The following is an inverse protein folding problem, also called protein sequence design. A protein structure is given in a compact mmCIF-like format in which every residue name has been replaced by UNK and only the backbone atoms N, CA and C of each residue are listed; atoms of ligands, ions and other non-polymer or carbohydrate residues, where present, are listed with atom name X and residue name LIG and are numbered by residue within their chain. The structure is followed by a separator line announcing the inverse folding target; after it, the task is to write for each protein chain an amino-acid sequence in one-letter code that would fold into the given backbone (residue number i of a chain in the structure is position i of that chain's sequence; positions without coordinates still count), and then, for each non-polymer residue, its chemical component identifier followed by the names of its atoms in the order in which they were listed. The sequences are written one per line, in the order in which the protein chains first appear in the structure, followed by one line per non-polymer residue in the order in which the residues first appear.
data_IF_278632580340
#
_entry.id   IF_278632580340
#
_cell.length_a   1.000
_cell.length_b   1.000
_cell.length_c   1.000
_cell.angle_alpha   90.00
_cell.angle_beta   90.00
_cell.angle_gamma   90.00
#
_symmetry.space_group_name_H-M   'P 1'
#
loop_
_entity.id
_entity.type
_entity.pdbx_description
1 polymer ?
#
# COMPACT_ATOMS: atom_id res chain seq x y z
N UNK A 1 -11.99 9.48 9.40
CA UNK A 1 -10.66 8.52 8.28
C UNK A 1 -11.98 7.72 6.92
N UNK A 2 -13.00 7.40 7.37
CA UNK A 2 -14.48 6.68 6.55
C UNK A 2 -14.85 7.74 5.23
N UNK A 3 -14.49 8.73 5.66
CA UNK A 3 -15.40 9.97 4.53
C UNK A 3 -14.17 10.42 4.11
N UNK A 4 -12.96 10.33 3.90
CA UNK A 4 -11.74 10.98 3.23
C UNK A 4 -12.43 10.61 1.71
N UNK A 5 -12.19 11.84 0.67
CA UNK A 5 -12.60 11.16 -0.40
C UNK A 5 -11.69 9.76 -1.22
N UNK A 6 -10.16 9.56 -0.79
CA UNK A 6 -9.32 9.30 -0.98
C UNK A 6 -9.56 7.35 -0.50
N UNK A 7 -10.71 7.27 0.32
CA UNK A 7 -10.73 6.28 1.34
C UNK A 7 -12.16 5.66 0.72
N UNK A 8 -12.18 3.86 1.08
CA UNK A 8 -13.42 3.14 0.87
C UNK A 8 -13.17 1.99 1.96
N UNK A 9 -14.21 1.34 2.41
CA UNK A 9 -13.89 0.61 3.21
C UNK A 9 -14.78 -0.84 2.61
N UNK A 10 -13.66 -2.00 2.40
CA UNK A 10 -14.12 -3.01 2.51
C UNK A 10 -14.96 -3.68 3.22
N UNK A 11 -16.51 -3.89 2.88
CA UNK A 11 -16.98 -4.99 3.77
C UNK A 11 -17.57 -6.82 3.47
N UNK A 12 -17.23 -7.66 4.31
CA UNK A 12 -17.61 -8.57 3.86
C UNK A 12 -18.42 -9.07 4.96
N UNK A 13 -19.47 -10.23 4.36
CA UNK A 13 -21.00 -10.64 5.04
C UNK A 13 -20.54 -12.28 5.31
N UNK A 14 -21.06 -13.22 6.08
CA UNK A 14 -21.57 -13.83 6.06
C UNK A 14 -22.80 -14.45 6.16
N UNK A 15 -23.93 -14.09 5.24
CA UNK A 15 -25.45 -14.33 5.25
C UNK A 15 -25.66 -12.50 5.78
N UNK A 16 -26.51 -12.11 6.53
CA UNK A 16 -26.95 -10.97 7.07
C UNK A 16 -25.58 -10.05 7.66
N UNK A 17 -24.50 -10.91 8.64
CA UNK A 17 -23.89 -9.95 9.59
C UNK A 17 -22.29 -10.09 8.62
N UNK A 18 -22.19 -8.85 9.36
CA UNK A 18 -20.53 -8.15 8.58
C UNK A 18 -19.60 -9.05 9.61
N UNK A 19 -19.05 -10.03 8.99
CA UNK A 19 -17.52 -10.88 9.69
C UNK A 19 -16.66 -10.44 9.55
N UNK A 20 -15.96 -8.86 8.24
CA UNK A 20 -14.70 -8.55 8.16
C UNK A 20 -14.93 -6.95 7.50
N UNK A 21 -14.04 -6.00 7.94
CA UNK A 21 -13.79 -4.60 7.12
C UNK A 21 -12.35 -4.44 7.12
N UNK A 22 -12.29 -4.18 6.18
CA UNK A 22 -10.71 -3.40 6.03
C UNK A 22 -11.00 -2.19 5.10
N UNK A 23 -9.88 -1.22 5.04
CA UNK A 23 -9.97 0.11 4.18
C UNK A 23 -8.81 0.33 3.29
N UNK A 24 -9.29 0.28 1.87
CA UNK A 24 -8.32 1.10 1.03
C UNK A 24 -8.08 1.99 0.55
N UNK A 25 -7.22 2.45 0.41
CA UNK A 25 -6.28 3.90 0.34
C UNK A 25 -6.08 4.40 -0.68
N UNK A 26 -6.79 5.11 -1.84
CA UNK A 26 -5.88 5.39 -3.03
C UNK A 26 -4.61 6.66 -2.37
N UNK A 27 -3.53 6.55 -2.69
CA UNK A 27 -2.73 7.10 -1.84
C UNK A 27 -0.91 7.45 -3.11
N UNK A 28 -0.47 7.52 -2.78
CA UNK A 28 1.53 7.65 -3.26
C UNK A 28 2.40 7.26 -2.29
N UNK A 29 3.05 6.48 -3.40
CA UNK A 29 4.65 5.97 -2.45
C UNK A 29 5.68 5.68 -3.38
N UNK A 30 6.68 5.00 -2.92
CA UNK A 30 7.94 4.78 -3.61
C UNK A 30 8.54 3.73 -2.84
N UNK A 31 9.42 3.40 -3.90
CA UNK A 31 10.81 2.33 -3.33
C UNK A 31 11.93 3.12 -2.40
N UNK A 32 11.94 4.39 -2.73
CA UNK A 32 12.83 5.47 -1.94
C UNK A 32 12.17 6.62 -1.27
N UNK A 33 12.94 6.95 -0.13
CA UNK A 33 12.16 8.08 0.31
C UNK A 33 12.21 9.32 -0.42
N UNK A 34 11.31 9.97 -0.63
CA UNK A 34 11.08 11.44 -1.10
C UNK A 34 11.31 12.30 -0.17
N UNK A 35 12.42 13.26 -0.77
CA UNK A 35 12.76 14.58 0.16
C UNK A 35 11.97 15.79 -0.51
N UNK A 36 11.66 16.51 0.40
CA UNK A 36 10.72 17.48 -0.18
C UNK A 36 11.70 18.80 -1.40
N UNK A 37 12.62 18.39 -0.86
CA UNK A 37 13.47 18.77 -2.42
C UNK A 37 13.47 18.35 -3.59
N UNK A 38 12.95 17.41 -3.12
CA UNK A 38 13.63 16.36 -4.65
C UNK A 38 11.84 16.39 -5.38
N UNK A 39 10.72 15.99 -4.39
CA UNK A 39 9.36 16.84 -5.10
C UNK A 39 9.11 17.83 -5.43
N UNK A 40 9.96 18.61 -5.18
CA UNK A 40 10.03 20.14 -5.86
C UNK A 40 10.59 20.50 -6.86
N UNK A 41 11.90 19.45 -7.31
CA UNK A 41 12.64 19.65 -8.30
C UNK A 41 11.33 18.87 -9.83
N UNK A 42 10.85 17.58 -9.42
CA UNK A 42 9.67 16.81 -9.91
C UNK A 42 8.83 17.98 -10.52
N UNK A 43 8.19 18.43 -9.65
CA UNK A 43 7.06 19.57 -10.12
C UNK A 43 7.21 20.46 -10.88
N UNK A 44 8.62 20.76 -10.90
CA UNK A 44 9.37 22.25 -11.56
C UNK A 44 9.85 21.49 -12.77
N UNK A 45 10.20 20.49 -12.85
CA UNK A 45 10.37 19.84 -14.05
C UNK A 45 9.91 19.12 -15.09
N UNK A 46 8.64 18.73 -15.12
CA UNK A 46 7.28 17.85 -15.56
C UNK A 46 7.95 16.47 -15.56
N UNK A 47 8.53 16.22 -14.03
CA UNK A 47 9.11 14.70 -14.03
C UNK A 47 10.20 14.13 -14.57
N UNK A 48 10.87 15.12 -14.78
CA UNK A 48 12.62 14.30 -15.59
C UNK A 48 13.43 15.28 -15.46
N UNK A 49 14.12 15.82 -13.72
CA UNK A 49 15.23 16.13 -13.86
C UNK A 49 16.26 15.12 -13.63
N UNK A 50 17.66 15.05 -14.41
CA UNK A 50 18.47 14.12 -14.12
C UNK A 50 19.72 15.01 -13.82
N UNK A 51 19.48 15.17 -12.45
CA UNK A 51 20.71 15.78 -11.72
C UNK A 51 21.39 14.58 -10.72
N UNK A 52 22.05 14.14 -10.69
CA UNK A 52 23.06 13.55 -9.60
C UNK A 52 21.95 11.79 -9.19
N UNK A 53 21.66 11.28 -10.06
CA UNK A 53 21.41 9.14 -10.43
C UNK A 53 20.39 8.86 -8.94
N UNK A 54 19.58 9.58 -8.58
CA UNK A 54 18.08 9.42 -7.90
C UNK A 54 16.58 9.67 -8.19
N UNK A 55 16.25 9.47 -9.55
CA UNK A 55 14.76 9.87 -10.01
C UNK A 55 14.21 9.16 -8.71
N UNK A 56 13.39 10.15 -7.90
CA UNK A 56 12.34 9.19 -7.10
C UNK A 56 11.22 9.27 -7.78
N UNK A 57 10.54 7.96 -8.40
CA UNK A 57 9.40 7.83 -9.17
C UNK A 57 8.67 8.00 -8.24
N UNK A 58 7.64 8.34 -7.85
CA UNK A 58 6.29 8.30 -7.29
C UNK A 58 5.42 7.56 -7.67
N UNK A 59 4.79 6.54 -7.53
CA UNK A 59 3.77 5.80 -7.85
C UNK A 59 2.31 6.04 -7.33
N UNK A 60 1.21 6.14 -7.89
CA UNK A 60 -0.01 5.59 -7.46
C UNK A 60 -0.24 4.63 -7.08
N UNK A 61 -0.57 4.45 -5.63
CA UNK A 61 -0.93 3.19 -4.93
C UNK A 61 -2.08 2.78 -4.62
N UNK A 62 -2.69 1.64 -4.64
CA UNK A 62 -3.61 1.49 -3.77
C UNK A 62 -3.49 0.75 -2.74
N UNK A 63 -3.53 1.52 -1.65
CA UNK A 63 -3.03 0.29 -0.53
C UNK A 63 -4.27 0.02 0.85
N UNK A 64 -4.20 -1.38 0.42
CA UNK A 64 -4.82 -2.35 1.65
C UNK A 64 -4.50 -2.51 2.87
N UNK A 65 -5.46 -1.57 3.69
CA UNK A 65 -4.69 -1.67 5.34
C UNK A 65 -5.40 -3.07 6.15
N UNK A 66 -4.95 -2.79 7.59
CA UNK A 66 -4.86 -4.03 7.97
C UNK A 66 -6.94 -4.54 8.13
N UNK A 67 -7.59 -5.48 7.80
CA UNK A 67 -8.17 -6.31 7.90
C UNK A 67 -8.72 -6.39 9.59
N UNK A 68 -10.04 -6.41 10.06
CA UNK A 68 -10.22 -6.96 11.26
C UNK A 68 -11.34 -7.28 11.14
N UNK A 69 -11.64 -8.54 11.72
CA UNK A 69 -12.56 -9.97 11.68
C UNK A 69 -13.26 -10.04 12.67
N UNK A 70 -14.41 -10.39 13.15
CA UNK A 70 -15.48 -10.50 14.10
C UNK A 70 -15.99 -12.05 14.03
N UNK A 71 -16.18 -13.21 14.81
CA UNK A 71 -17.22 -14.22 14.51
C UNK A 71 -16.65 -15.09 13.77
N UNK A 72 -15.92 -14.79 13.47
CA UNK A 72 -15.42 -16.41 12.77
C UNK A 72 -13.95 -16.80 12.94
N UNK A 73 -13.84 -18.27 12.52
CA UNK A 73 -12.76 -19.01 12.80
C UNK A 73 -11.60 -18.93 11.88
N UNK A 74 -10.26 -19.26 12.14
CA UNK A 74 -8.97 -19.08 11.36
C UNK A 74 -9.41 -19.30 10.08
N UNK A 75 -10.04 -20.33 9.39
CA UNK A 75 -10.25 -21.02 8.21
C UNK A 75 -11.09 -19.92 7.79
N UNK A 76 -12.00 -19.66 7.83
CA UNK A 76 -12.84 -18.21 7.13
C UNK A 76 -11.73 -17.22 7.51
N UNK A 77 -11.34 -16.58 8.74
CA UNK A 77 -10.32 -15.23 8.50
C UNK A 77 -9.36 -15.35 7.28
N UNK A 78 -8.96 -16.53 6.75
CA UNK A 78 -7.68 -16.73 6.03
C UNK A 78 -8.69 -16.64 4.64
N UNK A 79 -9.98 -16.82 4.19
CA UNK A 79 -10.53 -16.90 3.57
C UNK A 79 -10.92 -15.23 3.44
N UNK A 80 -11.73 -14.37 4.39
CA UNK A 80 -12.32 -13.30 3.87
C UNK A 80 -11.11 -12.49 3.75
N UNK A 81 -9.78 -12.72 3.80
CA UNK A 81 -8.47 -12.08 4.00
C UNK A 81 -8.04 -11.65 2.32
N UNK A 82 -8.25 -13.68 2.24
CA UNK A 82 -8.02 -13.51 0.49
C UNK A 82 -8.70 -13.25 -0.59
N UNK A 83 -10.51 -13.23 0.01
CA UNK A 83 -11.22 -12.34 -0.75
C UNK A 83 -10.96 -11.10 -0.78
N UNK A 84 -10.27 -10.37 0.50
CA UNK A 84 -9.96 -8.67 0.25
C UNK A 84 -8.77 -8.18 -0.71
N UNK A 85 -7.88 -9.20 -0.34
CA UNK A 85 -6.56 -8.70 -1.44
C UNK A 85 -6.78 -9.50 -3.00
N UNK A 86 -7.44 -10.20 -3.47
CA UNK A 86 -8.17 -10.32 -4.65
C UNK A 86 -8.75 -8.71 -5.34
N UNK A 87 -9.84 -8.43 -4.44
CA UNK A 87 -10.72 -7.12 -4.54
C UNK A 87 -9.78 -5.91 -4.77
N UNK A 88 -8.72 -5.75 -3.42
CA UNK A 88 -8.42 -4.83 -3.74
C UNK A 88 -6.72 -4.85 -5.15
N UNK A 89 -6.43 -6.38 -5.37
CA UNK A 89 -5.55 -5.85 -6.56
C UNK A 89 -6.52 -6.15 -7.95
N UNK A 90 -8.07 -6.23 -7.55
CA UNK A 90 -8.40 -5.68 -9.03
C UNK A 90 -9.12 -4.40 -8.90
N UNK A 91 -9.18 -4.03 -7.96
CA UNK A 91 -9.23 -2.31 -8.07
C UNK A 91 -7.98 -1.45 -8.09
N UNK A 92 -7.01 -1.71 -7.91
CA UNK A 92 -5.71 -1.34 -8.47
C UNK A 92 -5.46 -1.18 -10.03
N UNK A 93 -5.62 -2.34 -10.16
CA UNK A 93 -5.55 -2.75 -11.97
C UNK A 93 -6.42 -1.27 -12.35
N UNK A 94 -7.99 -1.24 -12.27
CA UNK A 94 -8.93 -0.67 -12.93
C UNK A 94 -8.57 0.58 -12.94
N UNK A 95 -7.85 1.12 -11.53
CA UNK A 95 -7.48 2.46 -11.61
C UNK A 95 -5.98 2.63 -12.08
N UNK A 96 -5.46 1.80 -12.82
CA UNK A 96 -4.15 2.17 -13.13
C UNK A 96 -2.99 2.30 -11.82
N UNK A 97 -3.18 1.92 -10.50
CA UNK A 97 -2.16 2.27 -9.38
C UNK A 97 -2.01 0.68 -8.79
N UNK A 98 -1.03 0.87 -8.00
CA UNK A 98 0.03 -0.04 -7.64
C UNK A 98 -0.54 -0.87 -6.30
N UNK A 99 -0.42 -2.40 -6.70
CA UNK A 99 -1.52 -2.69 -5.19
C UNK A 99 -0.49 -3.00 -4.25
N UNK A 100 -0.85 -2.59 -2.90
CA UNK A 100 0.32 -2.59 -1.96
C UNK A 100 -0.37 -3.07 -0.87
N UNK A 101 0.31 -3.72 -0.36
CA UNK A 101 -0.76 -4.57 0.95
C UNK A 101 0.01 -4.41 2.61
N UNK A 102 -0.39 -4.75 3.66
CA UNK A 102 -0.28 -4.57 4.92
C UNK A 102 0.53 -6.02 4.78
N UNK A 103 1.54 -6.18 5.24
CA UNK A 103 2.38 -7.17 6.12
C UNK A 103 1.69 -8.58 6.71
N UNK A 104 0.36 -8.24 6.89
CA UNK A 104 -0.57 -9.33 7.75
C UNK A 104 -1.02 -10.03 6.38
N UNK A 105 -1.15 -9.68 5.30
CA UNK A 105 -1.12 -10.87 4.03
C UNK A 105 -0.22 -11.22 3.53
N UNK A 106 0.59 -11.61 4.28
CA UNK A 106 1.34 -12.52 3.56
C UNK A 106 1.58 -13.89 3.22
N UNK A 107 0.58 -14.35 3.62
CA UNK A 107 0.04 -15.51 3.14
C UNK A 107 -1.64 -15.64 2.82
N UNK A 108 -1.87 -14.40 1.61
CA UNK A 108 -3.24 -14.96 0.97
C UNK A 108 -2.99 -14.12 -0.16
N UNK A 109 -2.18 -14.31 -1.08
CA UNK A 109 -1.78 -14.26 -1.93
C UNK A 109 -1.06 -15.33 -2.94
N UNK A 110 -1.38 -14.90 -4.62
CA UNK A 110 -0.15 -15.91 -5.35
C UNK A 110 1.29 -15.26 -5.11
N UNK A 111 2.15 -16.29 -4.55
CA UNK A 111 3.53 -15.85 -4.44
C UNK A 111 4.06 -15.10 -5.59
N UNK A 112 3.46 -15.30 -6.91
CA UNK A 112 4.40 -14.18 -8.12
C UNK A 112 3.73 -13.46 -8.05
N UNK A 113 2.66 -12.64 -7.57
CA UNK A 113 2.12 -11.52 -7.61
C UNK A 113 2.73 -10.61 -6.58
N UNK A 114 3.10 -10.57 -5.61
CA UNK A 114 3.72 -9.65 -4.36
C UNK A 114 4.98 -10.39 -3.68
N UNK A 115 5.66 -9.13 -3.48
CA UNK A 115 7.14 -9.45 -2.92
C UNK A 115 6.78 -8.49 -1.87
N UNK A 116 7.70 -8.70 -0.43
CA UNK A 116 8.15 -8.14 0.52
C UNK A 116 9.40 -7.46 -0.24
N UNK A 117 9.04 -6.08 0.58
CA UNK A 117 10.10 -5.12 -0.30
C UNK A 117 10.02 -4.29 0.84
N UNK A 118 10.68 -3.05 0.90
CA UNK A 118 11.08 -1.83 1.72
C UNK A 118 10.41 -0.78 0.65
N UNK A 119 9.36 -0.01 1.28
CA UNK A 119 8.65 1.12 0.71
C UNK A 119 7.97 1.98 1.66
N UNK A 120 7.73 3.30 0.82
CA UNK A 120 7.31 4.37 1.51
C UNK A 120 5.82 4.71 0.78
N UNK A 121 4.47 4.49 1.99
CA UNK A 121 3.63 5.14 1.92
C UNK A 121 3.33 6.02 2.14
N UNK A 122 2.67 7.15 1.12
CA UNK A 122 2.16 8.26 1.50
C UNK A 122 0.73 8.66 2.89
N UNK A 123 1.20 9.03 3.71
CA UNK A 123 0.51 9.02 4.42
C UNK A 123 -0.41 10.73 5.31
N UNK A 124 -1.28 11.18 4.41
CA UNK A 124 -1.75 12.61 4.84
C UNK A 124 -1.87 12.31 5.87
N UNK A 125 -1.46 13.73 6.91
CA UNK A 125 -1.69 13.86 8.23
C UNK A 125 -3.19 14.96 8.24
N UNK A 126 -4.05 14.98 8.37
CA UNK A 126 -5.51 15.73 8.77
C UNK A 126 -4.85 16.31 10.12
N UNK A 127 -5.38 17.72 10.16
CA UNK A 127 -4.43 18.76 11.36
C UNK A 127 -5.03 17.91 12.85
N UNK A 128 -6.39 17.31 12.76
CA UNK A 128 -6.08 16.24 14.24
C UNK A 128 -6.26 15.36 14.00
N UNK A 129 -5.51 14.30 12.92
CA UNK A 129 -5.48 12.73 13.01
C UNK A 129 -4.14 12.34 13.32
N UNK A 130 -4.30 11.91 14.16
CA UNK A 130 -3.64 10.31 14.21
C UNK A 130 -3.75 9.38 13.28
N UNK A 131 -2.91 8.99 13.20
CA UNK A 131 -3.28 7.98 11.87
C UNK A 131 -3.12 6.71 12.67
N UNK A 132 -3.91 6.12 12.96
CA UNK A 132 -3.61 4.29 13.69
C UNK A 132 -2.13 3.76 12.74
N UNK A 133 -1.29 3.70 13.19
CA UNK A 133 -0.07 3.02 12.32
C UNK A 133 -0.11 1.49 12.88
N UNK A 134 -1.30 0.90 13.59
CA UNK A 134 -1.66 -0.69 13.46
C UNK A 134 -2.49 -0.88 12.08
N UNK A 135 -3.37 0.29 11.84
CA UNK A 135 -3.74 0.05 10.41
C UNK A 135 -2.75 -0.44 8.90
N UNK A 136 -1.81 -0.29 9.57
CA UNK A 136 -0.35 -0.41 8.55
C UNK A 136 0.06 -1.87 8.58
N UNK A 137 -0.54 -2.33 9.60
CA UNK A 137 0.07 -3.99 9.86
C UNK A 137 0.99 -3.82 10.75
N UNK A 138 1.65 -3.53 11.46
CA UNK A 138 3.57 -3.18 11.98
C UNK A 138 3.74 -3.06 11.03
N UNK A 139 4.08 -2.84 9.77
CA UNK A 139 4.87 -2.71 8.83
C UNK A 139 5.64 -1.57 8.95
N UNK A 140 5.36 -0.80 9.74
CA UNK A 140 5.79 0.70 9.97
C UNK A 140 6.93 1.09 10.94
N UNK A 141 8.06 1.46 10.60
CA UNK A 141 9.29 1.72 11.26
C UNK A 141 9.12 3.42 11.90
N UNK A 142 8.42 4.23 11.14
CA UNK A 142 8.84 5.84 11.34
C UNK A 142 8.03 6.59 12.07
N UNK A 143 8.32 7.67 12.60
CA UNK A 143 7.62 8.34 13.75
C UNK A 143 6.55 9.17 12.92
N UNK A 144 5.56 9.18 14.06
CA UNK A 144 4.41 9.80 13.70
C UNK A 144 3.93 11.31 13.37
N UNK A 145 5.63 11.79 13.22
CA UNK A 145 5.84 13.29 12.45
C UNK A 145 5.92 13.00 10.66
N UNK A 146 6.50 12.02 10.19
CA UNK A 146 6.58 11.80 8.55
C UNK A 146 5.42 11.94 8.15
N UNK A 147 5.60 12.20 6.22
CA UNK A 147 4.69 12.30 5.64
C UNK A 147 4.53 10.96 4.91
N UNK A 148 5.39 10.19 5.11
CA UNK A 148 5.38 8.90 4.36
C UNK A 148 5.77 7.72 5.89
N UNK A 149 5.33 6.73 5.54
CA UNK A 149 5.68 5.67 6.30
C UNK A 149 6.55 4.91 5.60
N UNK A 150 7.71 4.33 6.08
CA UNK A 150 8.36 3.11 5.55
C UNK A 150 8.46 2.06 6.55
N UNK A 151 8.40 1.08 5.65
CA UNK A 151 8.01 -0.15 5.74
C UNK A 151 8.27 -1.68 5.15
N UNK A 152 8.54 -2.88 5.60
CA UNK A 152 8.56 -3.49 4.70
C UNK A 152 6.52 -4.09 4.49
N UNK A 153 6.46 -3.43 3.26
CA UNK A 153 5.19 -3.83 2.52
C UNK A 153 5.17 -5.29 1.78
N UNK A 154 4.00 -5.46 1.42
CA UNK A 154 4.22 -6.46 0.45
C UNK A 154 3.33 -5.34 -1.13
N UNK A 155 4.57 -5.30 -2.15
CA UNK A 155 4.32 -4.39 -3.12
C UNK A 155 3.94 -5.55 -4.39
N UNK A 156 2.92 -5.72 -5.40
CA UNK A 156 2.75 -5.80 -6.19
C UNK A 156 3.99 -6.18 -7.34
N UNK A 157 4.24 -7.36 -7.96
CA UNK A 157 5.65 -7.24 -8.17
C UNK A 157 6.71 -7.07 -9.61
N UNK A 158 5.22 -6.59 -10.42
CA UNK A 158 5.05 -5.69 -11.84
C UNK A 158 5.85 -4.20 -11.56
N UNK A 159 5.21 -3.85 -10.39
CA UNK A 159 6.01 -2.49 -10.03
C UNK A 159 7.28 -2.33 -9.96
N UNK A 160 8.09 -3.50 -9.50
CA UNK A 160 9.28 -3.48 -9.52
C UNK A 160 9.98 -3.93 -10.45
N UNK A 161 9.41 -4.29 -11.57
CA UNK A 161 10.26 -4.38 -12.87
C UNK A 161 10.40 -2.68 -13.78
N UNK A 162 9.51 -1.97 -13.42
CA UNK A 162 9.10 -0.69 -13.82
C UNK A 162 10.16 0.56 -12.85
N UNK A 163 10.62 -0.31 -11.84
CA UNK A 163 11.38 0.68 -11.02
C UNK A 163 12.94 0.51 -11.23
N UNK A 164 13.52 -0.60 -12.07
CA UNK A 164 14.54 -1.10 -11.95
C UNK A 164 15.07 -1.67 -10.72
N UNK A 165 14.36 -1.80 -10.04
CA UNK A 165 14.82 -2.34 -8.48
C UNK A 165 14.83 -3.40 -8.60
N UNK A 166 14.92 -4.31 -9.46
CA UNK A 166 15.61 -5.96 -9.43
C UNK A 166 17.27 -6.13 -10.43
N UNK A 167 17.97 -6.46 -10.00
CA UNK A 167 19.14 -7.36 -11.02
C UNK A 167 18.49 -8.32 -11.83
N UNK A 168 18.31 -8.40 -12.80
CA UNK A 168 18.07 -9.58 -13.47
C UNK A 168 18.64 -11.07 -13.40
N UNK A 169 17.56 -11.64 -12.81
CA UNK A 169 18.83 -13.01 -12.62
C UNK A 169 19.08 -13.60 -13.74
N UNK A 170 20.31 -13.59 -13.77
CA UNK A 170 20.98 -14.39 -15.20
C UNK A 170 20.64 -15.96 -14.71
N UNK A 171 20.31 -16.15 -15.71
CA UNK A 171 19.72 -17.93 -15.66
C UNK A 171 21.30 -18.65 -15.47
#
# INVERSE_FOLDING_TARGET
AAFDSNKKIILIRKGDEIVARACIRLTKGAFQKPTELMLSFADLAGGNSTESGHIVCEKLVLFLERIYTSGINDDEQQEVMEMAVALATQKAAELGAVSVLARRYVNCYARDQYVSSPFYVYISKSKNGQQYLDSLGGAATTSRKEKYVEGAFLVERAALHTAGALPEKEE
#
